data_IF_285070343201
#
_entry.id   IF_285070343201
#
_cell.length_a   1.000
_cell.length_b   1.000
_cell.length_c   1.000
_cell.angle_alpha   90.00
_cell.angle_beta   90.00
_cell.angle_gamma   90.00
#
_symmetry.space_group_name_H-M   'P 1'
#
loop_
_entity.id
_entity.type
_entity.pdbx_description
1 polymer ?
#
# COMPACT_ATOMS: atom_id res chain seq x y z
N UNK A 1 24.13 20.00 27.25
CA UNK A 1 23.06 18.80 28.51
C UNK A 1 21.78 19.04 27.40
N UNK A 2 21.84 18.41 26.46
CA UNK A 2 21.22 17.18 25.91
C UNK A 2 19.60 16.86 26.33
N UNK A 3 19.32 16.67 25.51
CA UNK A 3 17.87 15.73 24.55
C UNK A 3 17.07 15.32 25.78
N UNK A 4 16.12 15.90 25.94
CA UNK A 4 14.75 15.31 26.64
C UNK A 4 13.78 14.69 25.79
N UNK A 5 13.74 15.17 24.59
CA UNK A 5 13.33 15.12 23.12
C UNK A 5 13.28 12.89 22.85
N UNK A 6 14.41 12.79 23.86
CA UNK A 6 14.29 11.39 23.54
C UNK A 6 14.07 10.42 24.51
N UNK A 7 13.06 10.70 25.35
CA UNK A 7 12.52 9.64 26.46
C UNK A 7 11.61 9.73 26.37
N UNK A 8 10.11 9.79 25.27
CA UNK A 8 9.21 9.37 24.66
C UNK A 8 9.12 8.82 23.46
N UNK A 9 10.00 8.66 22.65
CA UNK A 9 10.29 7.65 21.80
C UNK A 9 9.68 6.38 21.59
N UNK A 10 9.79 5.52 22.81
CA UNK A 10 9.44 4.42 22.89
C UNK A 10 8.25 3.87 23.77
N UNK A 11 7.44 4.28 24.24
CA UNK A 11 6.25 4.05 24.17
C UNK A 11 5.42 3.29 23.12
N UNK A 12 5.24 2.01 23.24
CA UNK A 12 4.22 1.24 22.21
C UNK A 12 2.75 1.52 23.23
N UNK A 13 2.23 2.20 22.82
CA UNK A 13 0.69 2.31 22.86
C UNK A 13 0.29 0.84 22.02
N UNK A 14 -1.02 -0.03 22.82
CA UNK A 14 -1.28 -1.12 22.48
C UNK A 14 -2.83 -0.46 21.64
N UNK A 15 -3.13 -0.33 20.49
CA UNK A 15 -4.33 0.78 20.40
C UNK A 15 -5.78 -0.85 20.70
N UNK A 16 -6.40 -0.36 21.56
CA UNK A 16 -7.45 -1.41 22.35
C UNK A 16 -8.53 -0.94 21.63
N UNK A 17 -8.39 -0.95 20.65
CA UNK A 17 -9.83 -0.62 19.51
C UNK A 17 -10.20 -2.62 19.23
N UNK A 18 -11.06 -2.82 20.41
CA UNK A 18 -11.19 -4.30 20.19
C UNK A 18 -12.95 -4.51 19.44
N UNK A 19 -13.62 -3.56 19.66
CA UNK A 19 -14.76 -3.28 19.77
C UNK A 19 -15.15 -2.82 18.16
N UNK A 20 -14.22 -2.13 17.47
CA UNK A 20 -14.55 -1.95 16.64
C UNK A 20 -14.11 -2.38 15.11
N UNK A 21 -15.14 -2.80 14.24
CA UNK A 21 -14.63 -3.58 12.87
C UNK A 21 -14.31 -3.30 11.87
N UNK A 22 -12.82 -3.83 11.24
CA UNK A 22 -12.02 -3.45 10.61
C UNK A 22 -11.17 -3.00 11.03
N UNK A 23 -10.79 -2.07 12.32
CA UNK A 23 -10.11 -1.20 12.72
C UNK A 23 -8.57 -1.43 12.79
N UNK A 24 -8.17 -2.81 12.47
CA UNK A 24 -6.88 -3.17 12.95
C UNK A 24 -6.15 -2.47 11.34
N UNK A 25 -5.08 -2.38 11.49
CA UNK A 25 -3.91 -1.72 10.01
C UNK A 25 -3.55 -3.38 9.20
N UNK A 26 -3.93 -2.82 8.01
CA UNK A 26 -3.71 -4.17 7.30
C UNK A 26 -2.32 -4.07 6.88
N UNK A 27 -1.27 -4.29 7.46
CA UNK A 27 -0.12 -4.83 6.79
C UNK A 27 0.00 -5.55 5.84
N UNK A 28 -0.44 -6.62 5.49
CA UNK A 28 -0.29 -7.62 4.49
C UNK A 28 -1.69 -8.12 4.00
N UNK A 29 -1.34 -9.61 3.01
CA UNK A 29 -2.60 -9.31 2.68
C UNK A 29 -3.38 -8.84 1.52
N UNK A 30 -4.47 -9.25 0.59
CA UNK A 30 -5.12 -8.54 -0.68
C UNK A 30 -5.77 -6.89 0.05
N UNK A 31 -6.08 -6.49 1.26
CA UNK A 31 -6.65 -5.43 1.44
C UNK A 31 -5.53 -4.57 1.90
N UNK A 32 -4.20 -5.05 1.94
CA UNK A 32 -3.49 -4.09 1.92
C UNK A 32 -2.98 -3.30 1.14
N UNK A 33 -3.28 -3.40 0.15
CA UNK A 33 -2.43 -3.14 -1.17
C UNK A 33 -3.90 -2.85 -2.44
N UNK A 34 -3.75 -1.72 -2.91
CA UNK A 34 -4.89 -1.49 -3.89
C UNK A 34 -3.93 -0.91 -5.40
N UNK A 35 -4.89 -0.69 -6.46
CA UNK A 35 -4.67 0.21 -7.32
C UNK A 35 -3.81 1.32 -6.91
N UNK A 36 -3.04 2.09 -7.68
CA UNK A 36 -2.52 3.38 -7.81
C UNK A 36 -3.88 4.48 -8.63
N UNK A 37 -4.40 3.79 -9.71
CA UNK A 37 -5.11 4.57 -10.79
C UNK A 37 -6.96 4.67 -10.46
N UNK A 38 -6.97 2.99 -9.96
CA UNK A 38 -8.76 2.73 -9.77
C UNK A 38 -8.98 2.33 -8.25
N UNK A 39 -8.24 2.28 -7.53
CA UNK A 39 -8.49 2.07 -5.84
C UNK A 39 -8.75 0.18 -5.74
N UNK A 40 -8.86 -0.20 -6.78
CA UNK A 40 -9.72 -1.94 -6.73
C UNK A 40 -8.00 -2.41 -6.43
N UNK A 41 -8.90 -3.74 -5.41
CA UNK A 41 -8.00 -4.45 -4.56
C UNK A 41 -8.07 -5.58 -5.47
N UNK A 42 -8.24 -6.32 -6.79
CA UNK A 42 -8.45 -7.23 -7.60
C UNK A 42 -6.98 -7.11 -9.20
N UNK A 43 -6.69 -8.61 -9.11
CA UNK A 43 -5.76 -7.97 -10.52
C UNK A 43 -4.66 -7.30 -10.14
N UNK A 44 -4.02 -7.27 -9.24
CA UNK A 44 -3.04 -6.19 -9.24
C UNK A 44 -1.23 -6.94 -9.33
N UNK A 45 -0.78 -5.89 -10.18
CA UNK A 45 0.46 -6.48 -10.93
C UNK A 45 1.31 -5.94 -9.77
N UNK A 46 2.13 -6.86 -9.09
CA UNK A 46 2.90 -6.07 -8.33
C UNK A 46 5.01 -5.87 -8.60
N UNK A 47 4.88 -6.62 -9.53
CA UNK A 47 6.24 -6.44 -10.18
C UNK A 47 6.47 -5.23 -10.68
N UNK A 48 8.09 -5.22 -10.31
CA UNK A 48 8.78 -4.04 -10.36
C UNK A 48 8.08 -2.80 -9.89
N UNK A 49 7.54 -2.97 -8.60
CA UNK A 49 6.81 -1.84 -7.94
C UNK A 49 5.49 -1.18 -8.45
N UNK A 50 4.84 -1.75 -9.78
CA UNK A 50 4.11 -0.67 -10.64
C UNK A 50 2.41 -0.46 -9.80
N UNK A 51 2.30 -1.45 -9.05
CA UNK A 51 1.16 -1.58 -7.93
C UNK A 51 -0.22 -0.91 -8.84
N UNK A 52 -0.20 -1.37 -9.89
CA UNK A 52 -1.23 -1.35 -11.24
C UNK A 52 -1.99 -2.16 -11.25
N UNK A 53 -3.57 -2.26 -11.47
CA UNK A 53 -4.26 -3.69 -11.73
C UNK A 53 -4.02 -3.78 -13.06
N UNK A 54 -4.58 -4.85 -13.63
CA UNK A 54 -4.58 -5.72 -15.25
C UNK A 54 -5.49 -4.26 -16.11
N UNK A 55 -6.40 -3.93 -15.66
CA UNK A 55 -6.99 -2.69 -16.85
C UNK A 55 -6.79 -1.68 -16.56
N UNK A 56 -6.03 -0.78 -15.50
CA UNK A 56 -4.92 0.59 -15.60
C UNK A 56 -3.92 -0.12 -16.37
N UNK A 57 -3.15 -0.88 -15.98
CA UNK A 57 -2.04 -1.55 -16.91
C UNK A 57 -1.87 -1.26 -18.60
N UNK A 58 -3.02 -1.60 -18.95
CA UNK A 58 -3.08 -2.19 -20.31
C UNK A 58 -3.22 -0.21 -20.77
N UNK A 59 -4.47 0.62 -19.99
CA UNK A 59 -4.30 1.79 -20.05
C UNK A 59 -3.24 2.64 -20.23
N UNK A 60 -2.25 2.33 -19.32
CA UNK A 60 -0.96 3.60 -19.20
C UNK A 60 0.25 2.79 -19.44
N UNK A 61 0.31 2.09 -20.18
CA UNK A 61 1.31 0.97 -20.92
C UNK A 61 2.24 1.57 -21.70
N UNK A 62 1.42 2.74 -22.73
CA UNK A 62 2.15 3.55 -23.77
C UNK A 62 2.92 4.14 -23.07
N UNK A 63 2.13 5.06 -21.97
CA UNK A 63 2.80 6.34 -21.33
C UNK A 63 3.80 6.10 -20.24
N UNK A 64 4.27 4.78 -19.78
CA UNK A 64 5.00 3.94 -18.78
C UNK A 64 6.28 3.62 -19.81
N UNK A 65 6.14 3.99 -21.05
CA UNK A 65 7.09 3.10 -21.86
C UNK A 65 6.78 1.34 -22.23
N UNK A 66 6.20 0.90 -21.95
CA UNK A 66 6.03 -0.22 -22.44
C UNK A 66 5.47 -0.86 -23.89
N UNK A 67 6.63 -1.59 -24.30
CA UNK A 67 5.79 -1.50 -25.83
C UNK A 67 5.67 -2.73 -26.27
N UNK A 68 5.01 -3.43 -27.28
CA UNK A 68 4.51 -4.79 -27.63
C UNK A 68 5.50 -5.39 -28.34
N UNK A 69 6.49 -5.81 -28.04
CA UNK A 69 7.77 -6.59 -29.19
C UNK A 69 7.28 -8.18 -29.34
N UNK A 70 6.77 -8.31 -30.74
CA UNK A 70 6.35 -9.87 -31.19
C UNK A 70 7.12 -11.02 -30.27
#
# INVERSE_FOLDING_TARGET
MENFEFLFKGLKVKDDNSHLQNSHKKSFGKGSRSCRACFTHTGLIRTYNLNLCRRCFREYAEDIGFRQLD
#
